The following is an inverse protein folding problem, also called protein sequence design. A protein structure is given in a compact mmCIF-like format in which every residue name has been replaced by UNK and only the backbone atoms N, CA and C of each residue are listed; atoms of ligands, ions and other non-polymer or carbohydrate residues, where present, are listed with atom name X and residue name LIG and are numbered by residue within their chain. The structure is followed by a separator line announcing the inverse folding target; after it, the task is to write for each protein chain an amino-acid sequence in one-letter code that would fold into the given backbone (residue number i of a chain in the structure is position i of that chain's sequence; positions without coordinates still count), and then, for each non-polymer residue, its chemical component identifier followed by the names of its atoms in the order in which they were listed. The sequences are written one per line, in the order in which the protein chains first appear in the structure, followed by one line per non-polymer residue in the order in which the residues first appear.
data_IF_066360087970
#
_entry.id   IF_066360087970
#
_cell.length_a   1.000
_cell.length_b   1.000
_cell.length_c   1.000
_cell.angle_alpha   90.00
_cell.angle_beta   90.00
_cell.angle_gamma   90.00
#
_symmetry.space_group_name_H-M   'P 1'
#
loop_
_entity.id
_entity.type
_entity.pdbx_description
1 polymer ?
#
# COMPACT_ATOMS: atom_id res chain seq x y z
N UNK A 1 -16.56 9.49 2.24
CA UNK A 1 -15.74 9.63 1.27
C UNK A 1 -15.85 8.73 0.38
N UNK A 2 -15.43 8.74 -1.24
CA UNK A 2 -16.24 7.87 -2.21
C UNK A 2 -14.63 7.08 -2.36
N UNK A 3 -14.97 5.59 -2.42
CA UNK A 3 -13.77 4.31 -2.80
C UNK A 3 -12.61 5.13 -3.51
N UNK A 4 -13.10 5.92 -4.68
CA UNK A 4 -12.37 6.53 -5.34
C UNK A 4 -11.21 8.12 -5.05
N UNK A 5 -12.06 8.62 -3.89
CA UNK A 5 -11.09 9.64 -3.43
C UNK A 5 -9.99 9.18 -2.13
N UNK A 6 -10.40 8.14 -2.10
CA UNK A 6 -9.70 7.77 -0.76
C UNK A 6 -8.45 6.76 -1.73
N UNK A 7 -8.40 6.15 -2.89
CA UNK A 7 -7.71 5.38 -3.65
C UNK A 7 -6.91 6.65 -4.50
N UNK A 8 -7.24 7.88 -4.34
CA UNK A 8 -6.30 8.95 -5.18
C UNK A 8 -5.74 9.64 -4.53
N UNK A 9 -5.58 9.82 -3.43
CA UNK A 9 -5.35 9.99 -2.08
C UNK A 9 -4.22 9.10 -1.81
N UNK A 10 -4.01 7.93 -1.73
CA UNK A 10 -2.94 6.95 -1.58
C UNK A 10 -1.98 7.03 -2.66
N UNK A 11 -2.37 6.47 -3.53
CA UNK A 11 -1.93 6.72 -4.86
C UNK A 11 -0.51 7.79 -5.16
N UNK A 12 -1.03 9.32 -4.78
CA UNK A 12 -0.59 10.24 -4.82
C UNK A 12 0.70 10.28 -3.58
N UNK A 13 0.52 9.60 -2.98
CA UNK A 13 1.58 9.62 -1.56
C UNK A 13 2.90 8.55 -2.21
N UNK A 14 1.90 7.21 -2.11
CA UNK A 14 3.14 6.23 -2.77
C UNK A 14 3.79 6.51 -3.80
N UNK A 15 3.67 7.64 -4.83
CA UNK A 15 3.90 8.15 -6.16
C UNK A 15 5.03 9.10 -5.71
N UNK A 16 5.11 10.10 -4.46
CA UNK A 16 5.59 10.82 -3.71
C UNK A 16 6.88 10.51 -2.84
N UNK A 17 6.26 8.78 -2.43
CA UNK A 17 7.70 8.17 -1.54
C UNK A 17 7.99 7.61 -2.30
N UNK A 18 7.86 7.21 -3.87
CA UNK A 18 8.31 5.46 -4.97
C UNK A 18 8.01 6.31 -6.16
N UNK A 19 8.89 7.48 -6.39
CA UNK A 19 8.88 8.32 -7.13
C UNK A 19 9.34 7.33 -8.75
N UNK A 20 10.01 6.10 -8.71
CA UNK A 20 10.53 5.23 -9.39
C UNK A 20 9.87 3.48 -9.21
N UNK A 21 8.65 4.02 -8.66
CA UNK A 21 8.13 2.33 -8.49
C UNK A 21 8.34 1.80 -6.95
N UNK A 22 7.00 1.26 -6.36
CA UNK A 22 7.53 0.55 -5.20
C UNK A 22 8.49 -1.13 -5.21
N UNK A 23 9.23 -0.74 -4.97
CA UNK A 23 10.39 -2.02 -5.24
C UNK A 23 9.39 -3.84 -4.33
N UNK A 24 9.89 -4.69 -5.37
CA UNK A 24 9.41 -5.76 -4.46
C UNK A 24 9.19 -6.13 -2.81
N UNK A 25 10.12 -5.74 -2.33
CA UNK A 25 10.42 -5.87 -0.80
C UNK A 25 9.35 -5.27 -0.05
N UNK A 26 8.63 -3.82 -0.84
CA UNK A 26 8.12 -2.99 0.09
C UNK A 26 7.01 -3.66 -0.18
N UNK A 27 6.68 -3.86 -1.00
CA UNK A 27 5.35 -3.91 -1.68
C UNK A 27 4.74 -4.35 -0.81
N UNK A 28 4.93 -5.98 0.08
CA UNK A 28 4.00 -6.70 1.02
C UNK A 28 4.07 -5.26 2.67
N UNK A 29 5.27 -5.05 2.78
CA UNK A 29 4.75 -4.31 3.78
C UNK A 29 4.28 -2.81 4.05
N UNK A 30 4.05 -2.75 2.92
CA UNK A 30 3.17 -1.52 2.03
C UNK A 30 1.60 -1.88 2.17
N UNK A 31 1.31 -2.86 1.80
CA UNK A 31 0.13 -3.40 1.61
C UNK A 31 -0.52 -3.77 3.37
N UNK A 32 0.72 -4.05 3.95
CA UNK A 32 0.39 -4.46 5.57
C UNK A 32 -0.18 -3.05 5.90
N UNK A 33 0.58 -2.14 5.77
CA UNK A 33 0.39 -1.13 6.26
C UNK A 33 -1.06 -0.14 5.77
N UNK A 34 -1.25 -0.23 4.30
CA UNK A 34 -2.65 -0.24 4.00
C UNK A 34 -3.90 -0.44 4.84
N UNK A 35 -3.62 -2.18 4.82
CA UNK A 35 -4.54 -2.61 5.38
C UNK A 35 -4.83 -2.72 6.68
N UNK A 36 -4.13 -1.99 7.47
CA UNK A 36 -4.39 -1.54 8.80
C UNK A 36 -5.48 -0.38 8.77
N UNK A 37 -5.58 0.42 8.03
CA UNK A 37 -6.04 1.62 7.71
C UNK A 37 -7.88 1.53 7.17
N UNK A 38 -7.63 0.47 5.52
CA UNK A 38 -8.11 0.07 4.88
C UNK A 38 -8.92 -1.26 4.54
N UNK A 39 -10.10 -1.33 4.28
CA UNK A 39 -10.42 -2.45 4.30
C UNK A 39 -9.76 -3.29 3.07
N UNK A 40 -10.06 -4.52 3.27
CA UNK A 40 -9.60 -5.15 1.90
C UNK A 40 -9.91 -4.97 0.20
N UNK A 41 -11.11 -4.45 0.05
CA UNK A 41 -11.72 -4.15 -0.79
C UNK A 41 -10.68 -2.77 -1.15
N UNK A 42 -10.31 -1.87 -0.61
CA UNK A 42 -9.85 -0.85 -0.81
C UNK A 42 -8.60 -1.06 -0.82
N UNK A 43 -7.56 -1.72 -0.25
CA UNK A 43 -6.51 -2.23 -0.21
C UNK A 43 -6.17 -2.87 -1.69
N UNK A 44 -7.03 -3.48 -2.06
CA UNK A 44 -7.31 -4.22 -3.53
C UNK A 44 -7.68 -3.33 -4.33
N UNK A 45 -8.05 -2.34 -4.34
CA UNK A 45 -8.43 -1.40 -5.26
C UNK A 45 -7.09 -0.65 -5.43
N UNK A 46 -6.19 -0.01 -4.70
CA UNK A 46 -5.13 0.56 -4.55
C UNK A 46 -4.46 -0.30 -5.44
N UNK A 47 -4.00 -1.35 -4.85
CA UNK A 47 -2.87 -2.20 -5.73
C UNK A 47 -2.90 -2.37 -6.52
N UNK A 48 -4.45 -2.53 -7.22
CA UNK A 48 -4.96 -3.27 -8.49
C UNK A 48 -4.48 -2.01 -9.28
N UNK A 49 -4.96 -0.56 -8.89
CA UNK A 49 -4.39 0.83 -9.57
C UNK A 49 -2.96 0.97 -9.85
N UNK A 50 -2.22 0.60 -9.20
CA UNK A 50 -0.64 0.95 -8.41
C UNK A 50 -0.10 -0.49 -9.54
N UNK A 51 -0.48 -1.70 -9.85
CA UNK A 51 0.04 -2.31 -11.13
C UNK A 51 -0.63 -2.04 -12.25
N UNK A 52 -1.41 -1.72 -12.33
CA UNK A 52 -2.17 -1.42 -13.71
C UNK A 52 -1.25 0.16 -14.07
N UNK A 53 -0.84 1.42 -13.05
CA UNK A 53 -0.24 1.51 -13.46
C UNK A 53 1.27 1.72 -13.68
N UNK A 54 1.63 0.09 -13.18
CA UNK A 54 3.60 -0.30 -13.35
C UNK A 54 4.39 0.41 -12.31
N UNK A 55 3.85 0.90 -11.11
CA UNK A 55 4.12 1.36 -10.06
C UNK A 55 4.32 0.22 -9.18
N UNK A 56 3.51 -0.74 -8.83
CA UNK A 56 3.54 -2.28 -8.22
C UNK A 56 3.93 -3.05 -9.31
N UNK A 57 5.41 -3.90 -9.08
CA UNK A 57 5.55 -4.78 -9.86
C UNK A 57 5.53 -6.10 -9.35
N UNK A 58 4.22 -6.35 -8.88
CA UNK A 58 3.10 -7.41 -8.98
C UNK A 58 1.98 -7.55 -9.15
N UNK A 59 1.27 -8.74 -9.98
CA UNK A 59 0.05 -8.83 -10.26
C UNK A 59 -0.64 -8.87 -9.29
N UNK A 60 -2.20 -8.76 -9.94
CA UNK A 60 -3.25 -8.58 -9.66
C UNK A 60 -3.64 -9.96 -8.79
N UNK A 61 -3.12 -11.03 -9.69
CA UNK A 61 -3.38 -12.53 -8.58
C UNK A 61 -2.27 -12.21 -7.31
N UNK A 62 -1.04 -11.99 -7.41
CA UNK A 62 -0.51 -12.08 -6.18
C UNK A 62 -0.72 -10.63 -5.11
N UNK A 63 -1.14 -9.59 -5.45
CA UNK A 63 -1.74 -9.10 -4.68
C UNK A 63 -3.08 -9.36 -3.88
N UNK A 64 -3.92 -10.66 -4.06
CA UNK A 64 -5.19 -11.29 -3.53
C UNK A 64 -4.39 -12.02 -2.47
N UNK A 65 -3.78 -12.52 -3.14
CA UNK A 65 -2.72 -13.87 -2.43
C UNK A 65 -2.10 -13.20 -1.32
N UNK A 66 -0.96 -11.64 -1.28
CA UNK A 66 -0.70 -11.25 -0.32
C UNK A 66 -1.76 -10.70 1.11
N UNK A 67 -2.74 -10.16 0.04
CA UNK A 67 -3.82 -9.62 0.97
C UNK A 67 -4.05 -10.77 2.03
N UNK A 68 -4.71 -12.15 1.58
CA UNK A 68 -5.30 -13.06 2.11
C UNK A 68 -3.95 -13.68 3.49
N UNK A 69 -2.32 -13.40 2.74
CA UNK A 69 -1.17 -14.00 3.72
C UNK A 69 -1.29 -13.16 4.98
N UNK A 70 -1.75 -11.74 4.82
CA UNK A 70 -1.25 -10.73 5.80
C UNK A 70 -2.43 -10.93 6.54
N UNK A 71 -3.34 -11.46 6.50
CA UNK A 71 -4.22 -12.38 7.49
C UNK A 71 -3.81 -13.37 9.06
N UNK A 72 -3.15 -14.01 7.58
CA UNK A 72 -2.63 -15.22 9.14
C UNK A 72 -0.97 -15.06 9.35
N UNK A 73 -0.02 -14.39 8.17
CA UNK A 73 1.54 -13.71 8.35
C UNK A 73 1.51 -12.06 8.91
N UNK A 74 1.87 -11.84 9.42
CA UNK A 74 2.63 -10.02 9.88
C UNK A 74 4.14 -10.07 8.72
N UNK A 75 4.02 -8.96 8.01
CA UNK A 75 5.16 -8.61 7.95
C UNK A 75 6.04 -8.29 8.76
N UNK A 76 7.25 -8.98 9.21
CA UNK A 76 8.74 -8.24 9.66
C UNK A 76 8.51 -6.49 10.23
N UNK A 77 8.84 -6.34 11.17
CA UNK A 77 8.73 -5.09 12.20
C UNK A 77 9.56 -4.12 11.11
N UNK A 78 10.83 -4.82 11.34
CA UNK A 78 11.90 -4.11 10.25
C UNK A 78 11.61 -3.39 8.94
N UNK A 79 10.73 -4.24 8.28
CA UNK A 79 9.98 -3.85 6.34
C UNK A 79 9.08 -2.81 6.75
N UNK A 80 7.85 -3.26 7.71
CA UNK A 80 6.98 -2.16 8.25
C UNK A 80 6.98 -1.06 8.72
N UNK A 81 8.60 -0.82 9.26
CA UNK A 81 9.33 0.61 9.77
C UNK A 81 10.27 1.41 8.87
N UNK A 82 10.45 0.14 7.81
CA UNK A 82 11.18 1.51 6.46
C UNK A 82 10.22 1.75 6.12
N UNK A 83 9.05 1.05 5.42
CA UNK A 83 7.91 1.69 4.45
C UNK A 83 7.34 2.87 5.22
N UNK A 84 6.94 2.75 6.74
CA UNK A 84 6.62 3.92 7.64
C UNK A 84 7.53 4.93 7.51
N UNK A 85 8.76 4.81 7.90
CA UNK A 85 9.51 6.35 7.58
C UNK A 85 9.82 7.09 6.94
N UNK A 86 9.83 5.90 5.18
CA UNK A 86 9.64 6.78 4.42
C UNK A 86 8.07 7.77 3.68
N UNK A 87 7.35 6.87 3.91
CA UNK A 87 5.79 7.40 4.14
C UNK A 87 5.84 8.36 5.27
N UNK A 88 6.30 8.75 6.26
CA UNK A 88 6.19 9.97 7.70
C UNK A 88 6.87 10.77 6.61
N UNK A 89 8.03 10.73 5.82
CA UNK A 89 8.95 11.64 4.96
C UNK A 89 8.15 12.20 4.49
N UNK A 90 7.31 11.97 3.51
CA UNK A 90 5.98 12.67 2.76
C UNK A 90 4.96 13.17 3.31
N UNK A 91 4.96 12.96 4.36
CA UNK A 91 4.02 13.91 5.01
C UNK A 91 2.66 12.69 5.36
N UNK A 92 2.88 11.52 4.95
CA UNK A 92 2.19 10.80 5.34
C UNK A 92 1.61 10.70 6.89
N UNK A 93 0.45 11.55 6.95
CA UNK A 93 -0.22 11.53 8.49
C UNK A 93 -1.15 10.43 8.60
N UNK A 94 -1.19 9.66 8.94
CA UNK A 94 -1.44 8.04 9.11
C UNK A 94 -3.22 8.33 9.53
N UNK A 95 -3.62 9.63 9.31
CA UNK A 95 -5.27 10.71 9.47
C UNK A 95 -5.65 10.19 7.94
N UNK A 96 -5.34 8.99 7.51
CA UNK A 96 -6.22 8.79 6.35
C UNK A 96 -7.31 7.33 6.01
N UNK A 97 -8.24 7.14 7.71
CA UNK A 97 -9.21 6.76 7.49
C UNK A 97 -9.60 6.73 8.79
N UNK A 98 -10.89 7.56 8.50
CA UNK A 98 -12.67 6.99 9.60
C UNK A 98 -12.19 7.27 11.09
#
# INVERSE_FOLDING_TARGET
MSLNDVVSKILGFIRAGYPLGVPPTDCYPLLALLHHRLTNDEVKAVATQLAASGDLHIDGDDISAAITRLTTEAPSAEDLNRVRKRLESIGWTVDAAH
#
